data_IF_131168190597
#
_entry.id   IF_131168190597
#
_cell.length_a   1.000
_cell.length_b   1.000
_cell.length_c   1.000
_cell.angle_alpha   90.00
_cell.angle_beta   90.00
_cell.angle_gamma   90.00
#
_symmetry.space_group_name_H-M   'P 1'
#
loop_
_entity.id
_entity.type
_entity.pdbx_description
1 polymer ?
#
# COMPACT_ATOMS: atom_id res chain seq x y z
N UNK A 1 -9.79 -28.39 -0.13
CA UNK A 1 -9.34 -26.94 0.20
C UNK A 1 -9.67 -25.99 -1.19
N UNK A 2 -10.77 -24.94 -1.01
CA UNK A 2 -10.89 -23.83 -2.50
C UNK A 2 -9.17 -23.14 -2.56
N UNK A 3 -8.55 -22.85 -3.14
CA UNK A 3 -7.63 -22.61 -3.67
C UNK A 3 -7.03 -21.03 -4.01
N UNK A 4 -8.88 -20.48 -3.37
CA UNK A 4 -9.27 -18.93 -3.61
C UNK A 4 -7.71 -18.13 -5.07
N UNK A 5 -8.72 -19.07 -6.04
CA UNK A 5 -8.24 -18.10 -7.08
C UNK A 5 -5.98 -18.48 -7.40
N UNK A 6 -5.35 -19.10 -6.83
CA UNK A 6 -3.90 -19.09 -6.37
C UNK A 6 -3.46 -20.13 -7.65
N UNK A 7 -4.41 -20.91 -7.99
CA UNK A 7 -4.19 -22.05 -9.11
C UNK A 7 -4.57 -21.52 -10.18
N UNK A 8 -4.90 -20.35 -10.75
CA UNK A 8 -5.19 -19.74 -11.64
C UNK A 8 -3.99 -19.70 -12.50
N UNK A 9 -3.51 -19.74 -14.32
CA UNK A 9 -2.70 -19.65 -15.14
C UNK A 9 -2.23 -17.95 -14.58
N UNK A 10 -2.79 -17.27 -14.35
CA UNK A 10 -2.22 -15.40 -14.08
C UNK A 10 -1.64 -15.41 -13.05
N UNK A 11 -2.60 -16.24 -11.76
CA UNK A 11 -1.91 -15.81 -10.52
C UNK A 11 -0.47 -16.57 -10.23
N UNK A 12 -0.45 -18.09 -10.78
CA UNK A 12 0.72 -18.25 -10.66
C UNK A 12 1.60 -17.53 -11.55
N UNK A 13 1.89 -16.89 -12.86
CA UNK A 13 2.61 -15.87 -13.66
C UNK A 13 3.18 -14.53 -12.50
N UNK A 14 1.81 -14.08 -11.95
CA UNK A 14 2.47 -12.91 -11.33
C UNK A 14 3.32 -13.57 -9.94
N UNK A 15 2.85 -14.58 -9.03
CA UNK A 15 3.95 -15.39 -8.18
C UNK A 15 5.17 -15.87 -8.58
N UNK A 16 4.83 -16.05 -10.11
CA UNK A 16 6.60 -16.93 -10.31
C UNK A 16 7.55 -15.42 -10.71
N UNK A 17 7.02 -14.53 -11.56
CA UNK A 17 7.32 -13.63 -11.44
C UNK A 17 8.02 -12.86 -10.41
N UNK A 18 6.98 -12.73 -8.86
CA UNK A 18 8.02 -11.80 -8.34
C UNK A 18 8.88 -13.22 -7.23
N UNK A 19 8.90 -14.43 -7.64
CA UNK A 19 9.87 -14.60 -7.19
C UNK A 19 10.80 -14.79 -8.00
N UNK A 20 11.37 -14.38 -9.09
CA UNK A 20 12.18 -14.91 -10.21
C UNK A 20 12.83 -13.17 -9.93
N UNK A 21 12.34 -12.28 -9.74
CA UNK A 21 13.14 -10.70 -9.32
C UNK A 21 13.84 -11.19 -8.09
N UNK A 22 13.97 -11.99 -7.22
CA UNK A 22 14.46 -12.39 -5.81
C UNK A 22 16.16 -11.87 -6.08
N UNK A 23 17.28 -12.51 -7.05
CA UNK A 23 18.31 -11.79 -6.72
C UNK A 23 18.28 -10.29 -7.51
N UNK A 24 17.71 -9.94 -8.06
CA UNK A 24 18.15 -8.36 -8.15
C UNK A 24 17.57 -7.69 -6.78
N UNK A 25 16.22 -7.79 -5.96
CA UNK A 25 15.82 -7.22 -5.01
C UNK A 25 16.93 -7.66 -4.23
N UNK A 26 17.84 -8.80 -3.69
CA UNK A 26 18.99 -8.77 -2.73
C UNK A 26 20.13 -7.68 -2.97
N UNK A 27 20.59 -8.20 -4.61
CA UNK A 27 21.69 -6.60 -4.85
C UNK A 27 21.35 -5.74 -4.63
N UNK A 28 20.09 -5.15 -4.71
CA UNK A 28 19.80 -3.67 -4.52
C UNK A 28 19.55 -3.56 -3.31
N UNK A 29 19.21 -4.05 -1.86
CA UNK A 29 19.30 -4.02 -0.43
C UNK A 29 19.87 -2.98 -0.42
N UNK A 30 21.45 -2.97 -0.32
CA UNK A 30 22.31 -1.76 -0.13
C UNK A 30 22.16 -0.11 -0.59
N UNK A 31 21.30 -0.05 -1.73
CA UNK A 31 21.29 0.75 -2.08
C UNK A 31 19.70 1.20 -1.81
N UNK A 32 19.10 0.56 -1.54
CA UNK A 32 17.25 0.97 -1.27
C UNK A 32 17.45 1.63 0.05
N UNK A 33 18.58 0.66 1.40
CA UNK A 33 19.06 1.65 2.24
C UNK A 33 19.92 3.05 2.18
N UNK A 34 20.57 2.87 1.48
CA UNK A 34 21.61 4.34 1.58
C UNK A 34 20.83 5.47 1.22
N UNK A 35 19.67 5.17 -0.04
CA UNK A 35 18.96 6.25 -0.55
C UNK A 35 17.90 6.43 0.32
N UNK A 36 17.47 5.57 1.43
CA UNK A 36 16.21 5.70 1.91
C UNK A 36 14.77 5.67 0.91
N UNK A 37 14.79 4.53 0.12
CA UNK A 37 14.37 4.56 -1.11
C UNK A 37 13.72 3.38 -1.60
N UNK A 38 13.01 2.82 -1.87
CA UNK A 38 12.71 1.69 -2.87
C UNK A 38 13.57 2.02 -4.20
N UNK A 39 14.33 1.94 -5.37
CA UNK A 39 15.01 2.42 -6.30
C UNK A 39 13.77 2.56 -7.46
N UNK A 40 14.08 3.14 -8.15
CA UNK A 40 12.78 3.69 -9.07
C UNK A 40 12.58 2.38 -10.27
N UNK A 41 13.59 1.91 -10.68
CA UNK A 41 13.83 0.44 -11.41
C UNK A 41 12.50 -0.75 -10.86
N UNK A 42 12.98 -0.72 -9.17
CA UNK A 42 12.49 -2.06 -8.83
C UNK A 42 10.60 -1.60 -8.88
N UNK A 43 10.11 -0.54 -9.04
CA UNK A 43 9.04 -0.02 -8.94
C UNK A 43 8.41 -0.32 -10.10
N UNK A 44 9.17 0.25 -11.00
CA UNK A 44 8.59 -0.40 -12.68
C UNK A 44 8.79 -1.70 -13.12
N UNK A 45 9.58 -2.02 -12.40
CA UNK A 45 9.66 -3.66 -12.60
C UNK A 45 8.39 -4.20 -11.98
N UNK A 46 8.14 -3.81 -10.71
CA UNK A 46 6.44 -4.00 -10.23
C UNK A 46 5.38 -3.99 -11.35
N UNK A 47 5.40 -2.49 -11.69
CA UNK A 47 4.22 -1.98 -12.64
C UNK A 47 4.39 -3.16 -13.99
N UNK A 48 5.62 -3.40 -14.38
CA UNK A 48 5.57 -4.16 -15.91
C UNK A 48 5.25 -5.54 -15.49
N UNK A 49 5.64 -6.10 -14.20
CA UNK A 49 4.64 -7.42 -14.04
C UNK A 49 3.69 -7.09 -13.26
N UNK A 50 2.66 -6.17 -13.45
CA UNK A 50 1.63 -6.14 -13.21
C UNK A 50 1.02 -5.93 -11.65
N UNK A 51 1.96 -6.05 -10.62
CA UNK A 51 1.57 -6.23 -9.82
C UNK A 51 0.87 -5.46 -9.14
N UNK A 52 0.64 -3.98 -9.46
CA UNK A 52 -0.02 -3.08 -8.91
C UNK A 52 -1.68 -3.01 -9.53
N UNK A 53 -1.71 -4.08 -10.43
CA UNK A 53 -3.19 -3.90 -11.12
C UNK A 53 -3.84 -5.18 -10.98
N UNK A 54 -3.71 -6.46 -9.54
CA UNK A 54 -4.13 -7.10 -8.73
C UNK A 54 -5.05 -6.86 -8.56
N UNK A 55 -5.36 -5.82 -7.52
CA UNK A 55 -6.24 -5.17 -6.94
C UNK A 55 -7.12 -4.31 -7.56
N UNK A 56 -6.43 -3.98 -8.67
CA UNK A 56 -7.05 -2.82 -9.07
C UNK A 56 -8.24 -3.26 -10.68
N UNK A 57 -9.17 -2.78 -10.49
CA UNK A 57 -10.64 -2.74 -11.30
C UNK A 57 -10.82 -2.70 -12.51
N UNK A 58 -11.19 -3.41 -13.45
CA UNK A 58 -10.93 -4.35 -14.61
C UNK A 58 -11.54 -2.79 -15.69
N UNK A 59 -12.24 -1.98 -15.25
CA UNK A 59 -12.27 -1.13 -16.33
C UNK A 59 -11.31 0.20 -16.08
N UNK A 60 -10.29 0.11 -14.98
CA UNK A 60 -9.16 0.88 -15.19
C UNK A 60 -7.83 -0.02 -15.18
N UNK A 61 -8.08 -1.11 -16.59
CA UNK A 61 -6.97 -1.88 -16.43
C UNK A 61 -6.19 -3.15 -16.02
N UNK A 62 -6.88 -2.80 -14.43
CA UNK A 62 -6.66 -3.82 -13.92
C UNK A 62 -7.09 -5.35 -13.41
N UNK A 63 -6.74 -6.55 -12.81
CA UNK A 63 -7.72 -7.60 -12.84
C UNK A 63 -8.60 -8.14 -11.76
N UNK A 64 -8.60 -7.02 -11.15
CA UNK A 64 -9.81 -7.75 -9.70
C UNK A 64 -9.59 -8.93 -9.42
N UNK A 65 -8.51 -9.23 -9.07
CA UNK A 65 -8.43 -10.71 -8.64
C UNK A 65 -8.44 -10.68 -7.14
N UNK A 66 -8.46 -12.14 -6.40
CA UNK A 66 -8.91 -12.44 -5.27
C UNK A 66 -7.65 -11.91 -4.09
N UNK A 67 -7.63 -11.09 -3.19
CA UNK A 67 -6.31 -10.41 -2.54
C UNK A 67 -5.23 -11.88 -1.98
N UNK A 68 -6.01 -13.03 -2.09
CA UNK A 68 -4.58 -14.00 -1.83
C UNK A 68 -3.47 -13.77 -2.83
N UNK A 69 -4.05 -13.56 -4.17
CA UNK A 69 -2.55 -13.41 -5.19
C UNK A 69 -2.00 -12.07 -4.62
N UNK A 70 -2.45 -11.72 -4.28
CA UNK A 70 -1.31 -9.96 -3.56
C UNK A 70 -0.54 -10.80 -3.09
N UNK A 71 -1.51 -11.22 -2.01
CA UNK A 71 -0.46 -11.44 -0.69
C UNK A 71 0.71 -12.50 -0.82
N UNK A 72 0.47 -13.31 -1.72
CA UNK A 72 1.08 -14.43 -2.33
C UNK A 72 2.59 -13.43 -3.10
N UNK A 73 2.28 -12.45 -3.84
CA UNK A 73 3.34 -11.78 -4.29
C UNK A 73 3.99 -10.94 -3.70
N UNK A 74 3.90 -10.91 -2.59
CA UNK A 74 4.59 -9.91 -1.85
C UNK A 74 5.13 -10.43 -0.69
N UNK A 75 4.79 -11.70 0.18
CA UNK A 75 5.25 -13.02 0.44
C UNK A 75 6.17 -13.26 -0.15
N UNK A 76 6.67 -13.48 -1.34
CA UNK A 76 7.27 -13.99 -2.40
C UNK A 76 8.70 -12.82 -2.54
N UNK A 77 8.15 -11.43 -2.38
CA UNK A 77 9.13 -10.34 -2.59
C UNK A 77 9.80 -10.02 -1.31
N UNK A 78 8.95 -10.19 -0.58
CA UNK A 78 9.54 -9.93 1.05
C UNK A 78 10.61 -10.98 1.47
N UNK A 79 10.49 -11.62 0.90
CA UNK A 79 11.75 -12.82 1.09
C UNK A 79 13.18 -12.41 0.94
N UNK A 80 12.94 -11.36 0.05
CA UNK A 80 14.42 -11.16 -0.88
C UNK A 80 14.33 -9.44 -0.07
N UNK A 81 13.76 -8.63 -0.06
CA UNK A 81 13.67 -7.30 0.33
C UNK A 81 12.43 -7.12 1.05
N UNK A 82 12.16 -6.66 2.57
CA UNK A 82 11.30 -6.53 3.37
C UNK A 82 10.49 -4.93 2.92
N UNK A 83 11.58 -3.78 2.71
CA UNK A 83 11.04 -2.86 2.58
C UNK A 83 10.80 -2.37 1.30
N UNK A 84 11.19 -3.56 -0.20
CA UNK A 84 10.08 -3.73 -1.28
C UNK A 84 9.06 -4.07 -1.53
N UNK A 85 8.41 -5.19 -0.23
CA UNK A 85 7.59 -5.94 -0.11
C UNK A 85 6.64 -4.97 0.44
N UNK A 86 6.96 -4.11 1.81
CA UNK A 86 6.16 -3.00 2.15
C UNK A 86 5.54 -2.11 1.37
N UNK A 87 6.85 -1.48 0.30
CA UNK A 87 5.99 -0.13 -0.59
C UNK A 87 4.93 -0.96 -1.68
N UNK A 88 5.11 -2.01 -1.97
CA UNK A 88 4.40 -3.25 -3.11
C UNK A 88 3.17 -2.85 -2.24
N UNK A 89 3.26 -3.71 -0.85
CA UNK A 89 2.47 -4.09 -0.03
C UNK A 89 1.50 -2.31 -0.15
N UNK A 90 2.16 -1.68 0.74
CA UNK A 90 1.26 -0.41 0.97
C UNK A 90 0.47 0.31 -0.26
N UNK A 91 1.34 0.29 -1.12
CA UNK A 91 0.96 1.05 -2.39
C UNK A 91 -0.24 0.40 -3.47
N UNK A 92 -0.10 -0.75 -3.32
CA UNK A 92 -0.90 -1.45 -4.26
C UNK A 92 -2.39 -1.90 -3.68
N UNK A 93 -2.39 -1.94 -2.54
CA UNK A 93 -3.98 -1.86 -1.69
C UNK A 93 -4.86 -1.14 -2.19
N UNK A 94 -3.72 0.35 -2.19
CA UNK A 94 -4.79 1.32 -2.29
C UNK A 94 -5.37 1.45 -3.53
N UNK A 95 -5.01 1.16 -4.59
CA UNK A 95 -6.12 0.82 -6.13
C UNK A 95 -7.41 0.04 -5.18
N UNK A 96 -6.88 -0.59 -4.13
CA UNK A 96 -8.37 -1.55 -4.18
C UNK A 96 -9.31 -0.78 -3.54
N UNK A 97 -8.77 0.26 -2.65
CA UNK A 97 -9.14 1.33 -2.16
C UNK A 97 -9.96 2.72 -2.36
N UNK A 98 -8.95 2.91 -3.70
CA UNK A 98 -9.47 3.60 -4.50
C UNK A 98 -11.15 3.41 -5.38
N UNK A 99 -11.04 2.15 -5.22
CA UNK A 99 -12.41 1.28 -6.48
C UNK A 99 -13.77 1.50 -5.02
N UNK A 100 -13.27 2.23 -3.65
CA UNK A 100 -14.91 1.77 -3.14
C UNK A 100 -15.31 3.38 -2.99
N UNK A 101 -13.97 4.21 -3.24
CA UNK A 101 -14.66 5.57 -3.34
C UNK A 101 -15.85 6.25 -4.39
N UNK A 102 -16.35 7.13 -4.05
CA UNK A 102 -17.45 7.49 -5.46
C UNK A 102 -16.43 7.34 -6.51
N UNK A 103 -16.77 6.92 -7.47
CA UNK A 103 -16.36 6.70 -9.11
C UNK A 103 -15.49 7.59 -9.60
N UNK A 104 -15.82 9.15 -9.33
CA UNK A 104 -15.32 10.66 -9.62
C UNK A 104 -14.18 10.59 -8.98
N UNK A 105 -14.00 9.84 -8.34
CA UNK A 105 -12.34 10.47 -7.54
C UNK A 105 -11.43 9.29 -8.37
N UNK A 106 -12.17 8.00 -8.84
CA UNK A 106 -11.30 7.38 -9.53
C UNK A 106 -10.78 7.90 -10.67
N UNK A 107 -11.89 8.09 -11.26
CA UNK A 107 -11.98 9.19 -13.06
C UNK A 107 -10.43 10.35 -12.43
N UNK A 108 -10.72 11.07 -11.40
CA UNK A 108 -9.91 11.99 -10.82
C UNK A 108 -8.21 11.50 -11.03
N UNK A 109 -7.84 10.56 -10.76
CA UNK A 109 -6.63 9.80 -10.57
C UNK A 109 -5.76 9.35 -11.52
N UNK A 110 -7.02 8.11 -12.33
CA UNK A 110 -6.89 7.01 -13.84
C UNK A 110 -7.09 7.05 -14.70
N UNK A 111 -8.12 8.52 -14.93
CA UNK A 111 -8.59 8.72 -16.35
C UNK A 111 -7.68 9.27 -17.42
N UNK A 112 -6.38 10.08 -16.76
CA UNK A 112 -5.29 10.53 -17.95
C UNK A 112 -3.86 9.08 -17.57
N UNK A 113 -3.81 8.73 -16.59
CA UNK A 113 -3.42 7.39 -16.31
C UNK A 113 -3.34 6.49 -15.12
N UNK A 114 -3.97 5.30 -15.73
CA UNK A 114 -4.41 4.19 -14.50
C UNK A 114 -3.11 3.38 -13.99
N UNK A 115 -2.19 3.98 -14.70
CA UNK A 115 -0.68 3.55 -13.67
C UNK A 115 -0.45 4.57 -12.30
N UNK A 116 -1.14 5.85 -12.48
CA UNK A 116 -1.36 6.48 -11.02
C UNK A 116 -0.96 5.77 -9.82
N UNK A 117 -0.12 6.21 -8.66
CA UNK A 117 0.06 5.80 -7.88
C UNK A 117 -0.76 6.16 -6.48
N UNK A 118 -0.40 5.78 -5.48
CA UNK A 118 -1.35 6.40 -4.47
C UNK A 118 -0.62 6.22 -2.95
N UNK A 119 -0.16 7.29 -1.75
CA UNK A 119 0.62 6.85 -0.70
C UNK A 119 -0.51 6.87 0.50
N UNK A 120 -0.14 6.65 1.51
CA UNK A 120 -1.11 6.74 2.71
C UNK A 120 -0.74 7.20 3.86
N UNK A 121 -1.45 8.04 4.71
CA UNK A 121 -0.99 8.23 6.55
C UNK A 121 -2.17 8.26 7.14
N UNK A 122 -2.96 6.86 7.51
CA UNK A 122 -4.06 6.65 8.19
C UNK A 122 -4.32 7.38 9.63
N UNK A 123 -3.48 8.45 10.07
CA UNK A 123 -3.49 9.05 11.24
C UNK A 123 -4.76 10.54 11.08
N UNK A 124 -5.42 10.45 12.26
CA UNK A 124 -6.43 10.95 12.81
C UNK A 124 -6.24 12.43 12.60
N UNK A 125 -4.79 12.90 12.51
CA UNK A 125 -4.34 14.24 12.66
C UNK A 125 -4.59 15.81 12.01
N UNK A 126 -5.41 15.16 10.54
CA UNK A 126 -5.85 16.36 10.16
C UNK A 126 -7.00 17.33 10.69
N UNK A 127 -6.46 18.62 10.12
CA UNK A 127 -7.71 19.81 10.79
C UNK A 127 -8.49 19.95 9.60
N UNK A 128 -9.52 19.71 9.47
CA UNK A 128 -11.00 19.77 8.80
C UNK A 128 -12.05 20.95 8.92
N UNK A 129 -11.80 21.60 8.08
CA UNK A 129 -12.84 22.23 8.46
C UNK A 129 -14.12 22.26 7.12
N UNK A 130 -15.44 22.10 7.48
CA UNK A 130 -16.45 22.24 6.45
C UNK A 130 -16.75 23.24 5.81
N UNK A 131 -16.82 23.22 4.23
CA UNK A 131 -16.93 24.28 3.64
C UNK A 131 -17.92 24.11 2.46
N UNK A 132 -18.41 24.63 1.62
CA UNK A 132 -19.44 24.39 0.59
C UNK A 132 -18.76 23.84 -0.68
N UNK A 133 -19.45 22.66 -0.86
CA UNK A 133 -19.01 21.24 -1.81
C UNK A 133 -18.33 20.45 -1.60
N UNK A 134 -17.66 20.72 -0.05
CA UNK A 134 -16.05 19.69 0.60
C UNK A 134 -15.83 20.38 2.18
N UNK A 135 -14.19 20.44 1.67
CA UNK A 135 -13.93 20.35 2.98
C UNK A 135 -12.38 21.36 2.71
N UNK A 136 -11.68 22.06 3.73
CA UNK A 136 -10.44 22.50 3.95
C UNK A 136 -9.68 21.64 4.65
N UNK A 137 -8.71 20.98 4.20
CA UNK A 137 -7.99 20.39 4.98
C UNK A 137 -6.38 21.07 5.30
N UNK A 138 -5.90 20.38 6.84
CA UNK A 138 -4.48 21.13 7.00
C UNK A 138 -3.72 20.29 7.72
N UNK A 139 -2.97 20.00 7.58
CA UNK A 139 -2.27 18.51 8.74
C UNK A 139 -0.53 18.50 8.50
N UNK A 140 -0.20 17.55 9.40
CA UNK A 140 1.10 17.04 8.82
C UNK A 140 0.88 15.68 9.71
N UNK A 141 1.08 14.37 8.15
CA UNK A 141 0.78 13.10 8.25
C UNK A 141 2.50 12.43 9.08
N UNK A 142 2.89 11.59 9.39
CA UNK A 142 4.00 10.72 9.30
C UNK A 142 3.73 9.58 8.62
N UNK A 143 4.94 8.79 8.79
CA UNK A 143 5.08 7.50 7.89
C UNK A 143 3.85 7.33 6.36
N UNK A 144 4.19 8.59 5.55
CA UNK A 144 3.83 7.76 4.03
C UNK A 144 4.68 7.50 3.32
N UNK A 145 4.49 5.72 3.55
CA UNK A 145 5.39 5.36 2.71
C UNK A 145 5.54 5.06 1.12
N UNK A 146 6.63 5.52 0.71
CA UNK A 146 6.83 5.38 -0.77
C UNK A 146 6.26 6.09 -1.14
N UNK A 147 5.77 7.55 -0.35
CA UNK A 147 5.19 8.71 -1.09
C UNK A 147 6.03 9.55 -2.19
N UNK A 148 7.44 9.71 -2.68
CA UNK A 148 7.85 9.96 -3.34
C UNK A 148 7.84 8.87 -4.83
N UNK A 149 6.87 7.94 -5.15
CA UNK A 149 6.64 7.04 -6.19
C UNK A 149 4.87 7.40 -6.52
N UNK A 150 4.66 8.09 -5.64
CA UNK A 150 3.16 8.62 -5.99
C UNK A 150 2.84 9.78 -6.51
N UNK A 151 1.15 10.02 -7.19
CA UNK A 151 0.82 11.74 -7.25
C UNK A 151 -0.16 11.99 -6.33
N UNK A 152 -0.59 10.69 -5.59
CA UNK A 152 -1.67 11.26 -4.99
C UNK A 152 -1.66 10.58 -3.42
N UNK A 153 -2.15 11.18 -2.45
CA UNK A 153 -2.24 10.65 -1.23
C UNK A 153 -3.51 10.18 -0.21
N UNK A 154 -3.63 9.24 0.53
CA UNK A 154 -4.91 9.03 1.03
C UNK A 154 -4.21 9.99 2.46
N UNK A 155 -5.21 10.23 3.20
CA UNK A 155 -5.15 11.07 4.70
C UNK A 155 -6.05 11.03 5.54
N UNK A 156 -5.82 10.56 6.63
CA UNK A 156 -6.85 10.49 7.58
C UNK A 156 -6.94 11.57 8.10
N UNK A 157 -8.13 11.76 8.67
CA UNK A 157 -9.21 12.91 9.27
C UNK A 157 -10.08 13.05 10.01
N UNK A 158 -10.64 13.31 11.09
CA UNK A 158 -11.77 13.54 11.69
C UNK A 158 -12.58 14.82 11.28
N UNK A 159 -13.76 14.18 10.72
CA UNK A 159 -14.38 15.88 10.34
C UNK A 159 -15.07 15.93 11.34
N UNK A 160 -15.22 17.51 11.87
CA UNK A 160 -15.78 17.70 13.12
C UNK A 160 -17.33 18.09 12.98
N UNK A 161 -18.26 18.37 14.29
CA UNK A 161 -19.22 18.33 14.62
C UNK A 161 -19.64 19.75 15.29
N UNK A 162 -20.78 19.88 15.60
CA UNK A 162 -21.30 21.26 16.35
C UNK A 162 -21.16 20.17 17.99
N UNK A 163 -21.44 19.41 18.05
CA UNK A 163 -22.03 17.86 18.96
C UNK A 163 -20.41 17.76 19.50
N UNK A 164 -19.83 17.03 18.60
CA UNK A 164 -18.46 16.10 18.97
C UNK A 164 -17.43 16.82 17.79
N UNK A 165 -16.38 17.27 18.46
CA UNK A 165 -15.60 18.16 17.33
C UNK A 165 -13.86 16.92 17.34
N UNK A 166 -14.23 16.15 17.81
CA UNK A 166 -13.68 14.84 17.68
C UNK A 166 -14.64 13.58 18.04
N UNK A 167 -14.81 12.75 17.15
CA UNK A 167 -15.48 12.01 17.00
C UNK A 167 -14.94 10.80 16.13
N UNK A 168 -14.52 9.58 16.09
CA UNK A 168 -14.10 8.51 15.42
C UNK A 168 -14.91 8.01 14.30
N UNK A 169 -16.37 7.87 14.81
CA UNK A 169 -17.54 7.76 13.85
C UNK A 169 -17.77 8.98 12.75
N UNK A 170 -16.85 10.07 12.73
CA UNK A 170 -16.82 10.85 11.89
C UNK A 170 -15.16 10.91 11.14
N UNK A 171 -14.16 9.68 10.99
CA UNK A 171 -13.22 9.79 10.68
C UNK A 171 -14.17 9.17 9.11
N UNK A 172 -12.40 10.23 8.11
CA UNK A 172 -12.79 9.38 6.89
C UNK A 172 -11.46 9.70 6.11
N UNK A 173 -11.38 8.89 5.18
CA UNK A 173 -10.05 9.02 4.16
C UNK A 173 -10.36 10.29 2.82
N UNK A 174 -9.55 11.40 2.98
CA UNK A 174 -9.21 12.59 2.08
C UNK A 174 -8.05 11.92 0.85
N UNK A 175 -8.68 11.70 -0.43
CA UNK A 175 -7.88 12.00 -1.11
C UNK A 175 -7.39 13.48 -1.68
N UNK A 176 -6.11 13.42 -1.82
CA UNK A 176 -4.84 14.70 -1.68
C UNK A 176 -4.41 14.66 -3.38
N UNK A 177 -3.93 15.33 -4.47
CA UNK A 177 -3.07 15.29 -5.61
C UNK A 177 -1.60 15.92 -4.99
N UNK A 178 -0.84 15.61 -5.45
CA UNK A 178 0.82 16.25 -5.24
C UNK A 178 0.64 17.55 -5.29
N UNK A 179 -0.23 18.15 -6.04
CA UNK A 179 -0.25 19.81 -5.85
C UNK A 179 -0.29 20.39 -4.23
N UNK A 180 -1.46 19.73 -4.01
CA UNK A 180 -1.38 20.48 -2.59
C UNK A 180 -1.14 19.75 -1.17
N UNK A 181 0.34 18.89 -1.39
CA UNK A 181 1.04 18.84 -0.06
C UNK A 181 2.27 18.95 -0.39
N UNK A 182 2.73 18.99 0.48
CA UNK A 182 4.50 18.66 0.52
C UNK A 182 5.13 17.54 1.53
N UNK A 183 6.16 16.80 0.83
CA UNK A 183 6.97 15.46 1.60
C UNK A 183 8.22 16.36 2.03
N UNK A 184 7.89 16.11 3.58
CA UNK A 184 8.89 16.22 4.59
C UNK A 184 10.25 15.14 4.53
N UNK A 185 11.11 14.88 3.89
CA UNK A 185 11.96 14.14 3.94
C UNK A 185 12.38 13.95 5.49
N UNK A 186 12.50 13.13 6.42
CA UNK A 186 12.81 12.70 7.93
C UNK A 186 12.66 11.13 7.88
N UNK A 187 12.97 10.40 6.84
CA UNK A 187 12.41 9.21 7.75
C UNK A 187 13.89 8.61 7.87
N UNK A 188 14.16 8.48 9.47
CA UNK A 188 15.37 7.76 9.70
C UNK A 188 15.29 7.04 11.03
N UNK A 189 15.41 5.60 10.55
CA UNK A 189 15.10 4.29 11.50
C UNK A 189 16.42 3.16 11.21
N UNK A 190 15.92 2.26 11.91
CA UNK A 190 16.53 1.36 12.14
C UNK A 190 16.59 0.24 11.35
N UNK A 191 15.06 -0.54 11.47
CA UNK A 191 15.36 -1.22 9.95
C UNK A 191 13.50 -0.64 9.06
N UNK A 192 13.11 -1.15 8.01
CA UNK A 192 12.63 -0.83 6.62
C UNK A 192 12.75 0.74 6.19
N UNK A 193 14.72 0.88 5.97
CA UNK A 193 14.88 2.31 5.81
C UNK A 193 14.56 2.89 4.67
N UNK A 194 14.96 1.59 3.49
CA UNK A 194 14.28 1.73 2.01
C UNK A 194 12.58 2.27 2.14
N UNK A 195 12.09 2.39 3.01
CA UNK A 195 10.77 2.31 2.51
C UNK A 195 10.00 3.57 2.00
N UNK A 196 11.29 5.06 2.95
CA UNK A 196 10.67 6.15 2.43
C UNK A 196 9.89 6.65 3.08
N UNK A 197 9.68 6.42 4.31
CA UNK A 197 7.93 6.76 5.27
C UNK A 197 7.94 8.11 5.50
N UNK A 198 7.85 9.06 4.75
CA UNK A 198 8.26 10.22 5.11
C UNK A 198 6.89 11.19 5.22
N UNK A 199 6.97 12.05 5.61
CA UNK A 199 6.10 13.20 6.61
C UNK A 199 5.63 13.89 5.23
N UNK A 200 4.01 13.92 5.19
CA UNK A 200 2.75 14.69 3.78
C UNK A 200 2.49 15.66 5.11
N UNK A 201 2.91 17.05 4.30
CA UNK A 201 1.97 18.51 4.98
C UNK A 201 0.92 18.67 4.27
N UNK A 202 0.27 19.42 4.43
CA UNK A 202 -0.99 19.61 3.54
C UNK A 202 -1.29 21.65 4.21
N UNK A 203 -1.20 22.52 3.60
CA UNK A 203 -1.81 23.92 4.34
C UNK A 203 -3.10 24.21 3.50
N UNK A 204 -4.22 24.24 4.31
CA UNK A 204 -5.20 24.60 3.79
C UNK A 204 -6.27 24.08 2.21
N UNK A 205 -5.55 22.86 2.20
CA UNK A 205 -6.05 22.28 0.57
C UNK A 205 -7.50 21.88 0.67
N UNK A 206 -8.30 22.38 -0.51
CA UNK A 206 -9.53 22.04 -0.53
C UNK A 206 -9.72 20.82 -1.30
N UNK A 207 -10.76 19.78 -0.51
CA UNK A 207 -11.00 18.64 -0.94
C UNK A 207 -13.00 18.37 -1.21
N UNK A 208 -13.24 18.09 -2.28
CA UNK A 208 -14.38 18.15 -2.94
C UNK A 208 -14.76 16.81 -2.49
N UNK A 209 -16.05 16.93 -1.17
CA UNK A 209 -16.35 15.55 -0.77
C UNK A 209 -16.62 14.00 -1.48
N UNK A 210 -16.49 14.14 -2.36
CA UNK A 210 -16.41 12.91 -3.52
C UNK A 210 -14.90 12.24 -3.45
N UNK A 211 -13.98 13.72 -3.22
CA UNK A 211 -12.83 12.56 -2.70
C UNK A 211 -12.31 12.04 -1.35
N UNK A 212 -13.34 11.95 -0.60
CA UNK A 212 -13.54 11.33 0.63
C UNK A 212 -14.63 10.30 0.93
N UNK A 213 -13.51 9.28 2.05
CA UNK A 213 -14.61 7.98 2.21
C UNK A 213 -14.46 8.06 3.84
N UNK A 214 -15.73 7.66 4.11
CA UNK A 214 -16.08 7.64 5.27
C UNK A 214 -15.30 5.99 6.04
N UNK A 215 -15.35 6.04 6.74
CA UNK A 215 -14.56 4.40 7.60
C UNK A 215 -15.29 3.69 8.01
N UNK A 216 -17.08 4.06 8.31
CA UNK A 216 -17.94 3.56 8.75
C UNK A 216 -18.49 3.14 7.22
N UNK A 217 -18.49 3.36 6.06
CA UNK A 217 -18.85 2.87 4.81
C UNK A 217 -18.19 1.38 4.96
N UNK A 218 -16.92 1.33 4.62
CA UNK A 218 -15.33 0.80 4.72
C UNK A 218 -15.90 -0.54 5.66
N UNK A 219 -16.09 0.16 6.90
CA UNK A 219 -16.72 -1.19 7.96
C UNK A 219 -17.89 -2.23 7.34
N UNK A 220 -19.07 -0.97 6.63
CA UNK A 220 -20.49 -1.76 6.62
C UNK A 220 -20.13 -2.44 5.50
N UNK A 221 -19.21 -2.50 5.16
CA UNK A 221 -19.11 -3.22 3.35
C UNK A 221 -20.20 -2.38 2.18
N UNK A 222 -20.57 -1.18 2.42
CA UNK A 222 -21.61 -0.33 1.80
C UNK A 222 -20.92 1.08 1.28
N UNK A 223 -19.87 0.85 0.19
CA UNK A 223 -19.32 2.10 -0.27
C UNK A 223 -20.11 2.60 -1.17
N UNK A 224 -19.65 3.87 -1.72
CA UNK A 224 -20.36 4.51 -2.98
C UNK A 224 -19.30 4.45 -3.85
N UNK A 225 -18.38 3.76 -3.74
CA UNK A 225 -17.93 2.77 -5.29
C UNK A 225 -18.39 1.06 -5.39
N UNK A 226 -19.19 1.19 -4.99
CA UNK A 226 -19.88 -0.49 -4.92
C UNK A 226 -20.80 -0.47 -6.15
N UNK A 227 -21.42 0.66 -6.35
CA UNK A 227 -22.61 1.17 -7.44
C UNK A 227 -21.82 0.75 -8.66
N UNK A 228 -20.60 0.84 -9.24
CA UNK A 228 -19.83 0.24 -10.47
C UNK A 228 -19.15 -0.39 -10.12
N UNK A 229 -18.25 -0.94 -8.99
CA UNK A 229 -17.50 -1.81 -8.93
C UNK A 229 -18.05 -2.97 -7.67
N UNK A 230 -18.85 -3.95 -8.56
CA UNK A 230 -19.74 -4.92 -8.07
C UNK A 230 -19.16 -6.12 -7.51
N UNK A 231 -17.72 -6.54 -7.97
CA UNK A 231 -16.91 -7.30 -7.54
C UNK A 231 -17.03 -7.72 -6.12
N UNK A 232 -17.05 -9.05 -5.38
CA UNK A 232 -17.08 -9.40 -3.94
C UNK A 232 -16.05 -8.54 -3.20
N UNK A 233 -14.67 -8.67 -4.06
CA UNK A 233 -13.59 -7.95 -3.49
C UNK A 233 -13.65 -6.88 -3.18
N UNK A 234 -14.69 -5.60 -3.65
CA UNK A 234 -14.38 -4.61 -3.48
C UNK A 234 -16.09 -4.19 -2.39
N UNK A 235 -16.21 -5.41 -1.73
CA UNK A 235 -17.39 -5.28 -0.67
C UNK A 235 -16.70 -6.14 0.79
N UNK A 236 -15.28 -6.45 0.58
CA UNK A 236 -14.36 -6.53 1.88
C UNK A 236 -14.19 -5.75 2.75
N UNK A 237 -14.41 -5.90 4.04
CA UNK A 237 -13.67 -4.61 4.64
C UNK A 237 -12.56 -4.27 4.86
N UNK A 238 -12.21 -2.93 4.85
CA UNK A 238 -11.19 -2.09 4.43
C UNK A 238 -10.44 -2.71 5.80
N UNK A 239 -10.20 -3.30 7.09
CA UNK A 239 -9.02 -3.59 7.95
C UNK A 239 -9.05 -5.13 8.01
N UNK A 240 -9.41 -5.52 7.24
CA UNK A 240 -8.60 -7.04 6.55
C UNK A 240 -8.37 -7.41 5.23
N UNK A 241 -8.26 -6.58 4.28
CA UNK A 241 -7.63 -6.34 2.88
C UNK A 241 -6.31 -5.42 3.46
N UNK A 242 -6.42 -3.87 4.24
CA UNK A 242 -5.37 -3.61 4.08
C UNK A 242 -4.39 -3.86 5.12
N UNK A 243 -4.65 -4.70 6.36
CA UNK A 243 -4.34 -5.00 7.95
C UNK A 243 -3.30 -6.51 7.18
N UNK A 244 -3.57 -7.27 6.11
CA UNK A 244 -3.24 -8.17 5.25
C UNK A 244 -1.79 -8.06 4.72
N UNK A 245 -2.28 -7.11 3.77
CA UNK A 245 -1.04 -6.40 2.84
C UNK A 245 0.12 -6.02 3.80
N UNK A 246 -0.46 -5.25 4.74
CA UNK A 246 1.12 -5.09 5.38
C UNK A 246 1.53 -6.02 6.89
N UNK A 247 0.67 -6.98 6.99
CA UNK A 247 1.44 -8.10 7.72
C UNK A 247 1.93 -8.95 6.86
N UNK A 248 1.97 -8.92 5.86
CA UNK A 248 2.61 -9.65 4.53
C UNK A 248 3.73 -10.03 4.32
N UNK A 249 4.27 -8.48 4.21
CA UNK A 249 5.77 -8.13 4.45
C UNK A 249 6.51 -8.57 5.39
N UNK A 250 5.97 -8.69 6.88
CA UNK A 250 6.40 -8.91 7.90
C UNK A 250 6.76 -10.77 7.88
N UNK A 251 5.83 -11.60 7.55
CA UNK A 251 5.62 -12.67 7.08
C UNK A 251 6.58 -13.40 6.27
N UNK A 252 6.66 -12.39 4.97
CA UNK A 252 7.99 -12.97 4.09
C UNK A 252 9.43 -12.50 4.47
N UNK A 253 9.68 -11.98 5.46
CA UNK A 253 10.85 -11.57 5.85
C UNK A 253 11.00 -12.55 7.38
N UNK A 254 10.24 -13.03 7.78
CA UNK A 254 10.39 -14.35 8.61
C UNK A 254 11.04 -15.38 7.86
N UNK A 255 10.26 -15.84 6.32
CA UNK A 255 10.65 -17.25 5.79
C UNK A 255 11.97 -16.67 5.13
N UNK A 256 11.94 -15.32 4.45
CA UNK A 256 13.63 -15.04 4.32
C UNK A 256 14.84 -15.01 5.00
N UNK A 257 14.74 -14.80 6.46
CA UNK A 257 15.45 -14.70 7.08
C UNK A 257 15.76 -16.19 8.03
N UNK A 258 14.53 -17.24 7.88
CA UNK A 258 14.75 -18.78 8.16
C UNK A 258 15.32 -19.08 6.76
N UNK A 259 15.11 -18.74 5.86
CA UNK A 259 16.18 -19.61 4.82
C UNK A 259 17.95 -18.99 4.84
N UNK A 260 17.79 -17.83 5.40
CA UNK A 260 19.47 -16.83 5.00
C UNK A 260 20.10 -17.89 6.31
N UNK A 261 18.87 -18.40 7.67
CA UNK A 261 19.66 -18.79 8.88
C UNK A 261 20.13 -20.50 8.20
N UNK A 262 19.51 -21.29 7.87
CA UNK A 262 19.54 -22.66 7.13
C UNK A 262 21.20 -22.54 6.16
N UNK A 263 21.08 -21.53 5.62
CA UNK A 263 22.66 -21.59 4.66
C UNK A 263 23.68 -21.32 5.81
N UNK A 264 23.69 -20.41 6.65
CA UNK A 264 24.57 -20.27 7.31
C UNK A 264 24.75 -21.48 8.23
N UNK A 265 23.77 -22.09 8.79
CA UNK A 265 24.19 -23.52 9.91
C UNK A 265 24.71 -24.31 8.74
N UNK A 266 24.31 -24.46 7.57
CA UNK A 266 24.88 -26.00 6.72
C UNK A 266 26.55 -25.56 6.61
N UNK A 267 27.40 -24.18 6.86
CA UNK A 267 28.44 -24.04 6.91
C UNK A 267 29.18 -23.70 8.26
N UNK A 268 28.23 -23.50 9.06
CA UNK A 268 28.67 -22.65 10.49
C UNK A 268 29.68 -24.10 10.98
N UNK A 269 30.87 -23.83 11.60
CA UNK A 269 31.19 -25.00 12.64
C UNK A 269 31.74 -23.64 14.08
N UNK A 270 31.06 -24.70 14.66
CA UNK A 270 30.84 -23.97 16.46
C UNK A 270 32.26 -25.13 17.03
N UNK A 271 33.38 -23.98 17.90
CA UNK A 271 34.09 -24.79 18.36
C UNK A 271 34.74 -25.87 17.52
N UNK A 272 35.55 -26.79 18.39
CA UNK A 272 36.90 -28.03 17.54
C UNK A 272 35.48 -29.49 16.74
N UNK A 273 34.43 -28.93 16.76
CA UNK A 273 33.39 -29.87 16.44
C UNK A 273 32.94 -29.26 15.06
N UNK A 274 32.85 -30.04 13.64
CA UNK A 274 32.22 -29.84 12.49
C UNK A 274 30.56 -29.85 12.90
N UNK A 275 29.94 -29.24 12.63
CA UNK A 275 28.43 -29.42 13.11
C UNK A 275 27.92 -30.79 11.87
N UNK A 276 28.27 -31.91 12.82
CA UNK A 276 27.15 -33.32 11.90
C UNK A 276 26.02 -32.91 12.08
N UNK A 277 25.31 -32.90 10.57
CA UNK A 277 24.26 -32.15 10.55
C UNK A 277 23.11 -32.52 11.03
#
# INVERSE_FOLDING_TARGET
VNNYGLDSPRARELINAARAMGPALTARRVRCKAEVRVPDETVAEFAQAGFFKILQPEQWGGYAMDPQVFYAVGLEIARFCPSSAWILGVIAVHNWQLAVFDDQAAQDVWADDPTTLISSSYAPVGKVKVVDGGFRLSGRWSFSSGSEHCKWAFLGAVVPTPEAPFDMANYRTFLVPISDYEIVHNWDVVGLQGTGSHDIVVNDAFVPEYRTHKAMDGFLCDNPGNVVNSAPLYRMPFMQVFVRAVCTATLGACDGALDAFIEVAKTRQVGPRKNEE
#
